data_IF_831603574266
#
_entry.id   IF_831603574266
#
_cell.length_a   1.000
_cell.length_b   1.000
_cell.length_c   1.000
_cell.angle_alpha   90.00
_cell.angle_beta   90.00
_cell.angle_gamma   90.00
#
_symmetry.space_group_name_H-M   'P 1'
#
loop_
_entity.id
_entity.type
_entity.pdbx_description
1 polymer ?
#
# COMPACT_ATOMS: atom_id res chain seq x y z
N UNK A 1 5.42 11.11 15.17
CA UNK A 1 5.89 9.74 14.86
C UNK A 1 4.88 9.46 13.70
N UNK A 2 5.74 9.09 12.66
CA UNK A 2 4.70 8.52 11.25
C UNK A 2 4.21 7.02 11.67
N UNK A 3 3.19 6.62 10.91
CA UNK A 3 2.89 5.62 11.61
C UNK A 3 3.70 4.13 10.57
N UNK A 4 3.88 3.31 11.10
CA UNK A 4 5.01 2.07 10.34
C UNK A 4 4.03 0.57 10.03
N UNK A 5 4.19 0.03 9.24
CA UNK A 5 3.65 -1.45 8.70
C UNK A 5 4.51 -2.10 9.98
N UNK A 6 3.32 -3.57 10.18
CA UNK A 6 3.45 -4.37 11.05
C UNK A 6 3.00 -5.74 10.40
N UNK A 7 2.80 -6.69 10.73
CA UNK A 7 1.84 -8.05 10.30
C UNK A 7 1.14 -8.36 11.45
N UNK A 8 0.60 -7.27 12.37
CA UNK A 8 -0.40 -7.79 13.36
C UNK A 8 -2.10 -8.27 12.55
N UNK A 9 -1.99 -7.31 11.54
CA UNK A 9 -3.88 -7.84 10.92
C UNK A 9 -3.31 -9.62 9.86
N UNK A 10 -1.33 -9.78 9.55
CA UNK A 10 -1.47 -11.10 9.21
C UNK A 10 -1.75 -12.21 9.98
N UNK A 11 -0.85 -12.08 11.55
CA UNK A 11 -0.71 -12.87 12.30
C UNK A 11 -2.55 -13.19 12.91
N UNK A 12 -3.37 -11.92 12.87
CA UNK A 12 -4.53 -12.12 13.27
C UNK A 12 -5.36 -13.09 12.48
N UNK A 13 -5.08 -12.89 11.39
CA UNK A 13 -5.84 -13.69 9.64
C UNK A 13 -5.46 -14.99 9.78
N UNK A 14 -3.90 -15.27 10.00
CA UNK A 14 -3.24 -16.59 9.97
C UNK A 14 -3.77 -17.27 11.06
N UNK A 15 -4.59 -16.64 12.26
CA UNK A 15 -4.57 -17.41 13.18
C UNK A 15 -3.34 -17.89 14.22
N UNK A 16 -1.78 -17.41 13.67
CA UNK A 16 -0.48 -17.53 13.64
C UNK A 16 -0.46 -18.85 13.72
N UNK A 17 -0.60 -19.27 12.26
CA UNK A 17 0.03 -20.44 11.09
C UNK A 17 1.21 -19.52 10.67
N UNK A 18 2.14 -20.48 11.02
CA UNK A 18 3.43 -19.65 10.19
C UNK A 18 3.31 -20.28 8.44
N UNK A 19 2.88 -21.17 8.33
CA UNK A 19 3.02 -21.38 6.75
C UNK A 19 1.71 -20.67 6.07
N UNK A 20 1.12 -20.54 6.98
CA UNK A 20 -0.04 -19.40 6.37
C UNK A 20 0.38 -17.93 6.18
N UNK A 21 1.15 -17.56 7.08
CA UNK A 21 1.89 -16.36 7.16
C UNK A 21 3.00 -16.14 6.34
N UNK A 22 3.61 -17.03 5.88
CA UNK A 22 4.39 -17.04 4.96
C UNK A 22 4.20 -16.57 3.64
N UNK A 23 3.20 -17.27 3.07
CA UNK A 23 2.07 -17.39 2.51
C UNK A 23 1.61 -15.94 2.13
N UNK A 24 0.85 -15.43 2.73
CA UNK A 24 0.68 -13.84 2.67
C UNK A 24 1.77 -12.86 2.71
N UNK A 25 2.86 -13.35 3.27
CA UNK A 25 3.79 -11.97 2.98
C UNK A 25 4.33 -12.50 1.39
N UNK A 26 4.41 -13.65 1.09
CA UNK A 26 5.38 -13.88 0.06
C UNK A 26 4.26 -13.13 -1.35
N UNK A 27 3.21 -13.43 -1.16
CA UNK A 27 2.32 -12.93 -2.07
C UNK A 27 2.54 -11.36 -1.93
N UNK A 28 2.63 -10.74 -0.56
CA UNK A 28 2.50 -8.77 -0.94
C UNK A 28 3.72 -8.96 -1.45
N UNK A 29 5.03 -9.75 -1.42
CA UNK A 29 6.15 -9.17 -1.63
C UNK A 29 6.41 -9.45 -2.96
N UNK A 30 5.38 -10.29 -3.92
CA UNK A 30 5.47 -10.31 -5.30
C UNK A 30 4.48 -8.91 -5.96
N UNK A 31 3.68 -8.83 -5.58
CA UNK A 31 2.69 -7.74 -6.09
C UNK A 31 3.00 -6.24 -5.71
N UNK A 32 3.01 -6.47 -4.36
CA UNK A 32 3.27 -4.65 -4.22
C UNK A 32 4.29 -4.01 -4.93
N UNK A 33 5.61 -4.66 -5.09
CA UNK A 33 6.77 -3.90 -6.34
C UNK A 33 5.85 -3.35 -7.70
N UNK A 34 5.16 -4.44 -8.26
CA UNK A 34 4.43 -4.15 -9.52
C UNK A 34 3.47 -3.69 -9.39
N UNK A 35 2.43 -3.45 -8.29
CA UNK A 35 1.20 -2.45 -8.39
C UNK A 35 2.35 -0.94 -7.67
N UNK A 36 3.26 -0.61 -7.47
CA UNK A 36 4.10 0.39 -7.16
C UNK A 36 4.60 1.21 -8.45
N UNK A 37 4.78 0.32 -8.61
CA UNK A 37 6.00 0.56 -10.58
C UNK A 37 4.36 0.87 -11.34
N UNK A 38 3.08 0.54 -11.37
CA UNK A 38 1.73 0.77 -12.08
C UNK A 38 1.28 1.60 -12.01
N UNK A 39 1.30 2.41 -10.13
CA UNK A 39 1.08 3.36 -9.78
C UNK A 39 2.00 5.16 -10.22
N UNK A 40 3.18 4.48 -10.60
CA UNK A 40 4.48 5.42 -10.62
C UNK A 40 4.21 6.01 -12.23
N UNK A 41 3.72 5.15 -12.86
CA UNK A 41 3.71 4.94 -14.53
C UNK A 41 2.29 5.61 -14.73
N UNK A 42 1.17 5.50 -14.10
CA UNK A 42 0.40 5.71 -14.45
C UNK A 42 -0.03 7.26 -14.45
N UNK A 43 1.14 7.51 -12.71
CA UNK A 43 0.48 9.20 -12.42
C UNK A 43 1.40 9.88 -13.10
N UNK A 44 2.67 9.43 -13.99
CA UNK A 44 3.63 9.90 -15.25
C UNK A 44 3.16 10.40 -16.30
N UNK A 45 1.96 9.25 -16.48
CA UNK A 45 1.08 9.35 -18.00
C UNK A 45 -0.07 10.33 -17.42
N UNK A 46 -0.52 11.01 -16.24
CA UNK A 46 -1.46 11.85 -16.00
C UNK A 46 -2.63 11.22 -16.11
N UNK A 47 -2.65 9.65 -16.17
CA UNK A 47 -3.95 8.94 -15.97
C UNK A 47 -4.27 9.00 -14.89
N UNK A 48 -5.24 10.29 -14.24
CA UNK A 48 -5.53 10.07 -12.59
C UNK A 48 -6.81 9.01 -12.74
N UNK A 49 -7.30 8.40 -13.29
CA UNK A 49 -8.48 7.68 -13.34
C UNK A 49 -7.93 6.02 -12.93
N UNK A 50 -6.47 5.89 -13.79
CA UNK A 50 -6.34 4.88 -13.61
C UNK A 50 -5.25 4.58 -12.17
N UNK A 51 -4.42 5.75 -12.29
CA UNK A 51 -3.67 6.63 -10.76
C UNK A 51 -4.38 5.89 -9.51
N UNK A 52 -6.00 6.32 -9.66
CA UNK A 52 -6.56 5.98 -8.25
C UNK A 52 -7.45 4.34 -8.28
N UNK A 53 -6.86 3.36 -9.78
CA UNK A 53 -7.35 2.34 -9.50
C UNK A 53 -6.34 1.54 -8.98
N UNK A 54 -5.12 2.22 -9.39
CA UNK A 54 -3.73 1.43 -8.56
C UNK A 54 -3.42 2.10 -7.30
N UNK A 55 -4.10 3.00 -6.30
CA UNK A 55 -4.33 3.53 -5.31
C UNK A 55 -5.10 2.78 -4.61
N UNK A 56 -6.39 2.52 -4.63
CA UNK A 56 -6.90 1.45 -4.20
C UNK A 56 -6.73 -0.20 -4.01
N UNK A 57 -6.01 -0.66 -5.21
CA UNK A 57 -5.44 -2.11 -4.80
C UNK A 57 -4.19 -1.93 -3.99
N UNK A 58 -3.30 -0.58 -3.62
CA UNK A 58 -2.01 -0.19 -2.75
C UNK A 58 -2.75 -0.41 -1.33
N UNK A 59 -4.59 0.54 -1.23
CA UNK A 59 -5.02 0.55 -0.23
C UNK A 59 -5.04 -0.29 0.69
N UNK A 60 -5.30 -1.89 -0.19
CA UNK A 60 -5.49 -3.34 0.67
C UNK A 60 -4.21 -3.61 1.28
N UNK A 61 -3.01 -3.24 0.84
CA UNK A 61 -2.01 -3.54 1.46
C UNK A 61 -1.55 -3.33 2.37
N UNK A 62 -1.67 -1.61 2.30
CA UNK A 62 -1.86 -0.81 3.64
C UNK A 62 -2.44 -1.38 4.94
N UNK A 63 -4.01 -2.27 4.70
CA UNK A 63 -4.33 -2.60 5.04
C UNK A 63 -4.52 -3.80 5.84
N UNK A 64 -3.36 -4.42 5.13
CA UNK A 64 -2.87 -5.91 5.44
C UNK A 64 -1.52 -5.52 6.50
N UNK A 65 -0.79 -4.51 6.33
CA UNK A 65 0.08 -4.10 6.93
C UNK A 65 -0.37 -3.24 8.12
N UNK A 66 -1.22 -3.06 8.43
CA UNK A 66 -1.68 -2.73 9.56
C UNK A 66 -1.65 -1.22 9.50
N UNK A 67 -1.50 -0.29 8.91
CA UNK A 67 -1.38 0.99 8.43
C UNK A 67 -2.79 1.71 8.64
N UNK A 68 -3.51 1.50 9.86
CA UNK A 68 -4.96 2.28 9.87
C UNK A 68 -5.31 3.55 9.25
N UNK A 69 -4.31 4.25 9.76
CA UNK A 69 -4.55 6.45 9.33
C UNK A 69 -3.84 6.25 7.86
N UNK A 70 -2.75 5.18 7.27
CA UNK A 70 -2.18 5.36 6.16
C UNK A 70 -3.24 4.68 4.88
N UNK A 71 -4.22 4.19 5.50
CA UNK A 71 -5.63 3.31 4.54
C UNK A 71 -7.01 4.86 4.44
N UNK A 72 -6.61 5.73 5.44
CA UNK A 72 -7.79 6.70 5.19
C UNK A 72 -6.99 7.45 4.33
N UNK A 73 -5.63 8.01 4.32
CA UNK A 73 -5.39 8.67 3.60
C UNK A 73 -4.94 8.21 2.66
N UNK A 74 -5.07 7.17 2.14
CA UNK A 74 -4.82 6.52 0.80
C UNK A 74 -6.59 6.53 0.10
N UNK A 75 -7.43 6.58 0.66
CA UNK A 75 -8.59 6.49 0.26
C UNK A 75 -8.90 7.94 0.12
N UNK A 76 -8.62 8.89 1.21
CA UNK A 76 -8.61 10.26 0.66
C UNK A 76 -8.01 10.86 -0.73
N UNK A 77 -6.95 10.35 -1.12
CA UNK A 77 -5.75 10.26 -2.17
C UNK A 77 -6.42 10.26 -3.85
N UNK A 78 -7.02 8.31 -3.27
CA UNK A 78 -7.90 8.19 -4.22
C UNK A 78 -9.18 8.69 -4.68
N UNK A 79 -9.59 9.50 -3.74
CA UNK A 79 -11.09 10.04 -4.17
C UNK A 79 -10.30 11.63 -5.09
N UNK A 80 -9.07 12.50 -4.31
CA UNK A 80 -8.92 13.57 -4.76
C UNK A 80 -8.12 13.23 -6.47
N UNK A 81 -7.55 12.11 -6.79
CA UNK A 81 -7.47 11.78 -8.36
C UNK A 81 -8.63 11.69 -8.97
N UNK A 82 -9.58 11.19 -8.80
CA UNK A 82 -11.11 11.73 -9.30
C UNK A 82 -11.30 12.53 -9.90
N UNK A 83 -11.09 13.61 -8.88
CA UNK A 83 -10.89 15.26 -9.03
C UNK A 83 -10.06 15.97 -10.02
N UNK A 84 -8.47 15.18 -10.57
CA UNK A 84 -7.38 15.49 -10.88
C UNK A 84 -6.86 16.20 -9.89
N UNK A 85 -7.11 16.27 -8.69
CA UNK A 85 -5.83 16.75 -7.50
C UNK A 85 -4.84 16.17 -6.60
N UNK A 86 -3.85 16.06 -6.31
CA UNK A 86 -2.52 15.86 -5.85
C UNK A 86 -2.32 16.05 -4.93
N UNK A 87 -2.96 16.87 -3.78
CA UNK A 87 -2.43 17.36 -2.55
C UNK A 87 -1.94 16.35 -1.71
N UNK A 88 -2.60 14.82 -1.91
CA UNK A 88 -1.79 14.05 -0.71
C UNK A 88 -0.85 13.42 -1.39
N UNK A 89 -0.32 13.55 -2.35
CA UNK A 89 0.53 12.63 -3.00
C UNK A 89 1.72 12.22 -2.64
N UNK A 90 2.43 13.65 -2.08
CA UNK A 90 3.25 13.36 -1.03
C UNK A 90 3.59 12.60 0.02
N UNK A 91 2.51 12.65 0.71
CA UNK A 91 2.23 11.54 1.72
C UNK A 91 1.74 9.96 1.76
N UNK A 92 0.92 10.08 0.14
CA UNK A 92 0.83 8.75 -0.05
C UNK A 92 2.42 8.41 -0.51
N UNK A 93 3.04 8.94 -1.31
CA UNK A 93 4.37 8.06 -1.84
C UNK A 93 5.02 7.95 -0.35
N UNK A 94 5.49 8.41 0.77
CA UNK A 94 6.36 8.51 1.82
C UNK A 94 5.46 6.87 2.20
N UNK A 95 3.61 6.98 2.50
CA UNK A 95 3.67 5.44 3.01
C UNK A 95 4.31 4.49 2.55
N UNK A 96 4.03 4.82 0.83
CA UNK A 96 5.01 3.67 -0.02
C UNK A 96 6.01 3.33 0.19
N UNK A 97 6.61 4.26 0.53
CA UNK A 97 8.48 3.96 1.05
C UNK A 97 8.46 3.29 1.87
N UNK A 98 7.70 3.17 3.11
CA UNK A 98 7.48 3.27 4.77
C UNK A 98 7.25 1.43 4.53
N UNK A 99 6.03 1.05 3.42
CA UNK A 99 5.90 -0.14 2.84
C UNK A 99 7.27 -0.85 2.50
N UNK A 100 7.53 -0.34 1.39
CA UNK A 100 8.53 -0.77 0.68
C UNK A 100 9.93 -1.57 1.76
N UNK A 101 10.41 -0.41 2.81
CA UNK A 101 11.47 -0.47 3.65
C UNK A 101 11.08 -2.05 4.29
N UNK A 102 9.80 -1.90 4.67
CA UNK A 102 9.13 -2.86 5.62
C UNK A 102 9.53 -4.40 4.99
N UNK A 103 8.72 -4.33 4.06
CA UNK A 103 9.04 -5.24 3.36
C UNK A 103 10.34 -6.52 2.80
N UNK A 104 11.27 -5.47 2.50
CA UNK A 104 12.72 -5.14 2.09
C UNK A 104 13.68 -5.92 3.48
N UNK A 105 12.85 -5.65 4.41
CA UNK A 105 13.32 -6.36 5.69
C UNK A 105 13.29 -7.33 6.23
N UNK A 106 11.92 -7.89 5.93
CA UNK A 106 11.22 -9.00 6.25
C UNK A 106 11.73 -10.18 5.34
N UNK A 107 12.65 -10.96 5.90
CA UNK A 107 13.47 -12.37 5.70
C UNK A 107 12.74 -13.04 4.76
#
# INVERSE_FOLDING_TARGET
MKEQPNLSYIHQLSGRDPVFEEKLISIIKKEFPEEKARYFKHLEEKNYKLTAEDVHKLKHKISILGLEASYYLAENYENELLENELSKKNEFEEVLQSMQNFIDELK
#
